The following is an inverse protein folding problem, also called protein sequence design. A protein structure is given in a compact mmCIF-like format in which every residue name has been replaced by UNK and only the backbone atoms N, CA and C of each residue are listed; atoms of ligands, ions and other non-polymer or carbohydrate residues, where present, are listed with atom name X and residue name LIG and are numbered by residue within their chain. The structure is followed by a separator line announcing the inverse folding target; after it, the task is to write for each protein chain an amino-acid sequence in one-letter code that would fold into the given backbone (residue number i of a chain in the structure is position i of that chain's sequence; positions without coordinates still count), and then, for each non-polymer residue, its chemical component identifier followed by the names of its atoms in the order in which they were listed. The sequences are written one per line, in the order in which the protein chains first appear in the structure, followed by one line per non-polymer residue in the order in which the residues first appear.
data_IF_772359963566
#
_entry.id   IF_772359963566
#
_cell.length_a   1.000
_cell.length_b   1.000
_cell.length_c   1.000
_cell.angle_alpha   90.00
_cell.angle_beta   90.00
_cell.angle_gamma   90.00
#
_symmetry.space_group_name_H-M   'P 1'
#
loop_
_entity.id
_entity.type
_entity.pdbx_description
1 polymer ?
#
# COMPACT_ATOMS: atom_id res chain seq x y z
N UNK A 1 6.44 -6.54 -13.98
CA UNK A 1 6.89 -6.83 -13.04
C UNK A 1 6.22 -7.61 -11.99
N UNK A 2 7.49 -8.66 -11.55
CA UNK A 2 6.77 -9.70 -11.06
C UNK A 2 6.04 -9.73 -9.57
N UNK A 3 4.86 -9.53 -9.23
CA UNK A 3 4.67 -9.39 -8.15
C UNK A 3 3.65 -10.71 -7.31
N UNK A 4 4.18 -10.80 -6.05
CA UNK A 4 4.16 -12.69 -6.26
C UNK A 4 2.62 -12.11 -4.50
N UNK A 5 1.83 -12.76 -4.55
CA UNK A 5 0.93 -12.52 -3.39
C UNK A 5 1.05 -13.53 -2.40
N UNK A 6 1.03 -13.05 -0.85
CA UNK A 6 1.53 -13.75 0.26
C UNK A 6 0.16 -13.59 1.24
N UNK A 7 -0.45 -14.85 1.16
CA UNK A 7 -1.72 -15.13 2.55
C UNK A 7 -0.84 -15.79 3.59
N UNK A 8 -1.06 -14.87 4.94
CA UNK A 8 -0.77 -15.35 6.22
C UNK A 8 -1.98 -16.46 6.59
N UNK A 9 -2.88 -16.41 6.21
CA UNK A 9 -4.14 -17.24 6.64
C UNK A 9 -5.07 -16.94 6.09
N UNK A 10 -6.26 -17.55 5.97
CA UNK A 10 -7.37 -18.08 5.60
C UNK A 10 -7.99 -16.41 4.47
N UNK A 11 -8.16 -16.64 3.37
CA UNK A 11 -7.84 -15.22 2.74
C UNK A 11 -9.34 -15.05 1.77
N UNK A 12 -10.33 -14.07 1.85
CA UNK A 12 -11.09 -14.09 0.73
C UNK A 12 -10.94 -13.89 -0.36
N UNK A 13 -11.94 -13.81 -1.46
CA UNK A 13 -11.59 -13.84 -2.65
C UNK A 13 -10.83 -12.39 -3.64
N UNK A 14 -11.44 -11.67 -2.59
CA UNK A 14 -10.80 -10.37 -2.79
C UNK A 14 -9.44 -9.97 -2.43
N UNK A 15 -8.98 -11.07 -1.68
CA UNK A 15 -7.43 -11.15 -1.39
C UNK A 15 -7.31 -10.70 0.34
N UNK A 16 -8.33 -10.13 0.79
CA UNK A 16 -8.43 -9.67 1.97
C UNK A 16 -8.48 -11.06 2.93
N UNK A 17 -7.86 -10.58 4.33
CA UNK A 17 -7.87 -11.93 5.31
C UNK A 17 -9.61 -12.09 5.83
N UNK A 18 -9.60 -13.49 5.89
CA UNK A 18 -11.15 -13.12 6.23
C UNK A 18 -11.23 -13.52 8.04
N UNK A 19 -10.31 -13.67 8.68
CA UNK A 19 -10.01 -13.54 10.20
C UNK A 19 -9.59 -12.47 10.26
N UNK A 20 -9.50 -11.82 11.50
CA UNK A 20 -8.42 -11.17 12.28
C UNK A 20 -7.24 -11.44 12.64
N UNK A 21 -6.47 -10.96 12.42
CA UNK A 21 -4.66 -11.43 13.30
C UNK A 21 -3.84 -11.94 12.39
N UNK A 22 -4.43 -11.72 10.80
CA UNK A 22 -3.46 -12.27 9.39
C UNK A 22 -3.53 -11.11 8.73
N UNK A 23 -1.75 -10.81 8.34
CA UNK A 23 -1.35 -9.57 7.47
C UNK A 23 -1.20 -10.27 6.07
N UNK A 24 -2.14 -10.33 4.94
CA UNK A 24 -1.61 -10.51 3.86
C UNK A 24 -0.54 -9.47 3.01
N UNK A 25 -0.10 -10.15 2.01
CA UNK A 25 0.98 -8.80 1.23
C UNK A 25 1.07 -9.54 0.15
N UNK A 26 2.80 -8.71 -0.63
CA UNK A 26 3.16 -9.00 -1.35
C UNK A 26 4.37 -9.48 -1.46
N UNK A 27 5.32 -9.72 -2.50
CA UNK A 27 6.57 -9.93 -2.64
C UNK A 27 6.86 -9.10 -4.39
N UNK A 28 7.99 -8.15 -4.69
CA UNK A 28 8.52 -8.07 -5.60
C UNK A 28 10.32 -8.39 -5.63
N UNK A 29 10.77 -8.03 -6.34
CA UNK A 29 12.63 -7.84 -6.76
C UNK A 29 12.76 -6.81 -5.63
N UNK A 30 13.90 -6.08 -5.24
CA UNK A 30 14.17 -4.97 -4.08
C UNK A 30 14.10 -4.02 -5.50
N UNK A 31 14.41 -4.04 -6.71
CA UNK A 31 15.14 -3.20 -7.42
C UNK A 31 13.76 -2.54 -8.37
N UNK A 32 13.08 -3.35 -7.99
CA UNK A 32 11.00 -2.57 -8.40
C UNK A 32 10.33 -1.96 -7.81
N UNK A 33 10.69 -1.90 -6.14
CA UNK A 33 10.07 -1.71 -5.13
C UNK A 33 10.90 -0.40 -4.31
N UNK A 34 9.69 0.45 -4.66
CA UNK A 34 9.63 2.09 -3.85
C UNK A 34 10.70 2.57 -2.67
N UNK A 35 10.82 1.30 -2.07
CA UNK A 35 11.44 0.72 -0.62
C UNK A 35 12.48 -0.23 -0.74
N UNK A 36 13.63 -0.09 0.07
CA UNK A 36 14.73 -0.74 0.20
C UNK A 36 14.26 -2.20 1.06
N UNK A 37 13.27 -1.58 1.89
CA UNK A 37 12.60 -2.84 2.71
C UNK A 37 11.35 -3.09 2.54
N UNK A 38 10.71 -4.39 3.77
CA UNK A 38 9.50 -4.33 3.75
C UNK A 38 8.40 -2.90 4.26
N UNK A 39 7.35 -2.72 3.55
CA UNK A 39 6.61 -1.99 3.84
C UNK A 39 5.24 -2.22 4.55
N UNK A 40 4.89 -1.45 5.22
CA UNK A 40 3.52 -1.58 5.29
C UNK A 40 2.33 -1.08 4.86
N UNK A 41 1.34 -1.47 4.34
CA UNK A 41 0.11 -0.81 3.70
C UNK A 41 -1.13 -0.56 4.16
N UNK A 42 -1.29 1.14 4.35
CA UNK A 42 -2.97 1.21 4.99
C UNK A 42 -3.37 1.05 3.90
N UNK A 43 -4.85 0.78 4.50
CA UNK A 43 -6.15 0.85 3.94
C UNK A 43 -6.52 2.04 4.36
N UNK A 44 -7.17 3.06 3.16
CA UNK A 44 -7.97 4.40 3.47
C UNK A 44 -8.84 4.65 2.16
N UNK A 45 -9.77 5.17 3.09
CA UNK A 45 -11.19 5.50 2.17
C UNK A 45 -10.85 6.75 0.91
N UNK A 46 -9.52 7.37 1.10
CA UNK A 46 -9.37 7.82 -0.09
C UNK A 46 -7.80 8.54 -0.26
N UNK A 47 -6.61 8.16 -1.11
CA UNK A 47 -5.82 8.20 -1.16
C UNK A 47 -5.18 9.79 -1.55
N UNK A 48 -6.37 10.51 -2.59
CA UNK A 48 -6.18 12.13 -2.64
C UNK A 48 -6.38 12.91 -1.51
N UNK A 49 -7.31 12.67 -0.45
CA UNK A 49 -7.31 12.91 0.93
C UNK A 49 -5.79 12.59 1.97
N UNK A 50 -5.42 11.29 1.51
CA UNK A 50 -4.47 11.43 2.83
C UNK A 50 -3.20 11.73 1.81
N UNK A 51 -3.04 12.16 0.85
CA UNK A 51 -1.44 12.60 0.24
C UNK A 51 -1.69 13.77 0.45
N UNK A 52 -2.63 14.69 1.10
CA UNK A 52 -3.10 15.84 1.10
C UNK A 52 -2.78 16.41 2.55
N UNK A 53 -3.17 15.17 3.72
CA UNK A 53 -2.54 15.19 4.52
C UNK A 53 -1.45 15.06 5.37
N UNK A 54 -0.29 14.01 4.51
CA UNK A 54 0.77 13.30 4.61
C UNK A 54 1.67 14.67 4.12
N UNK A 55 1.62 15.56 3.22
CA UNK A 55 2.31 17.23 2.59
C UNK A 55 2.23 18.07 3.63
N UNK A 56 0.43 18.07 4.30
CA UNK A 56 0.37 19.30 5.34
C UNK A 56 1.31 18.64 6.53
N UNK A 57 1.02 17.24 6.70
CA UNK A 57 1.94 17.13 8.47
C UNK A 57 3.20 17.03 8.08
N UNK A 58 4.27 17.16 6.92
CA UNK A 58 5.30 17.22 6.58
C UNK A 58 5.93 16.22 5.72
N UNK A 59 4.89 15.45 5.33
CA UNK A 59 5.44 14.00 4.57
C UNK A 59 5.94 14.54 3.38
N UNK A 60 6.14 13.48 2.70
CA UNK A 60 6.07 13.39 0.88
C UNK A 60 5.43 12.47 0.20
N UNK A 61 5.37 12.66 -0.94
CA UNK A 61 4.41 11.52 -1.84
C UNK A 61 5.97 10.99 -2.84
N UNK A 62 6.12 9.73 -2.46
CA UNK A 62 7.09 8.80 -3.11
C UNK A 62 6.54 8.78 -4.71
N UNK A 63 5.59 7.73 -4.89
CA UNK A 63 4.78 7.70 -5.61
C UNK A 63 3.30 7.83 -5.97
N UNK A 64 2.95 9.00 -6.48
CA UNK A 64 1.38 8.95 -6.78
C UNK A 64 0.38 7.98 -6.97
N UNK A 65 -0.98 8.67 -6.33
CA UNK A 65 -1.53 7.53 -6.99
C UNK A 65 -1.59 6.53 -8.22
N UNK A 66 -1.53 5.50 -7.90
CA UNK A 66 -2.09 4.57 -9.83
C UNK A 66 -3.12 3.64 -9.39
N UNK A 67 -3.71 3.57 -10.33
CA UNK A 67 -4.31 2.13 -10.78
C UNK A 67 -3.98 0.91 -10.62
N UNK A 68 -4.52 -0.03 -9.95
CA UNK A 68 -3.76 -1.32 -9.78
C UNK A 68 -5.35 -2.03 -10.50
N UNK A 69 -5.30 -2.22 -11.65
CA UNK A 69 -6.00 -3.20 -12.26
C UNK A 69 -7.59 -2.38 -12.00
N UNK A 70 -9.28 -3.15 -11.92
CA UNK A 70 -10.27 -2.57 -11.82
C UNK A 70 -9.95 -2.94 -9.78
N UNK A 71 -9.19 -3.08 -9.26
CA UNK A 71 -9.25 -3.47 -7.70
C UNK A 71 -9.01 -2.38 -6.83
N UNK A 72 -8.45 -0.99 -7.11
CA UNK A 72 -7.86 -0.30 -6.49
C UNK A 72 -6.81 0.68 -6.85
N UNK A 73 -6.81 1.77 -5.92
CA UNK A 73 -5.43 2.39 -6.56
C UNK A 73 -4.38 2.19 -5.05
N UNK A 74 -2.96 2.85 -5.83
CA UNK A 74 -1.88 2.25 -5.09
C UNK A 74 -1.15 3.63 -5.03
N UNK A 75 -0.68 3.90 -3.34
CA UNK A 75 0.40 5.46 -3.55
C UNK A 75 1.51 4.39 -2.30
N UNK A 76 2.36 5.87 -2.75
CA UNK A 76 3.12 5.75 -1.73
C UNK A 76 3.56 6.50 -0.93
N UNK A 77 4.02 7.07 0.67
CA UNK A 77 4.54 8.48 1.00
C UNK A 77 5.80 8.17 1.73
N UNK A 78 6.73 9.17 2.39
CA UNK A 78 7.25 9.39 3.21
C UNK A 78 7.19 10.03 4.44
N UNK A 79 7.17 9.36 5.33
CA UNK A 79 7.20 10.17 6.34
C UNK A 79 7.66 11.30 6.81
N UNK A 80 8.04 11.89 8.24
CA UNK A 80 8.80 12.49 8.66
C UNK A 80 10.22 12.68 9.25
N UNK A 81 10.16 10.74 8.88
CA UNK A 81 11.79 10.45 9.70
C UNK A 81 12.34 9.33 8.35
N UNK A 82 11.82 9.12 7.07
CA UNK A 82 12.04 8.77 6.09
C UNK A 82 11.85 7.57 5.70
N UNK A 83 10.57 7.10 6.83
CA UNK A 83 10.30 5.59 6.16
C UNK A 83 8.90 5.80 5.55
N UNK A 84 9.13 4.80 4.55
CA UNK A 84 8.42 4.42 3.39
C UNK A 84 6.66 3.81 3.76
N UNK A 85 5.81 3.99 3.87
CA UNK A 85 4.62 3.76 3.94
C UNK A 85 3.53 3.83 2.73
N UNK A 86 2.75 2.48 2.30
CA UNK A 86 1.51 2.44 1.42
C UNK A 86 0.75 2.62 1.51
N UNK A 87 0.12 3.42 0.66
CA UNK A 87 -1.59 3.06 0.82
C UNK A 87 -2.41 2.71 -0.24
N UNK A 88 -3.70 2.21 0.35
CA UNK A 88 -4.42 1.53 -0.70
C UNK A 88 -6.16 2.43 -0.58
N UNK A 89 -6.40 1.98 -1.82
CA UNK A 89 -8.05 2.43 -1.17
C UNK A 89 -8.87 1.81 -2.37
N UNK A 90 -9.88 0.89 -2.04
CA UNK A 90 -10.29 -0.43 -2.94
C UNK A 90 -11.24 0.52 -3.42
N UNK A 91 -11.15 -0.21 -5.14
CA UNK A 91 -12.22 0.76 -6.22
C UNK A 91 -13.69 0.46 -5.60
N UNK A 92 -14.62 1.20 -6.26
CA UNK A 92 -16.02 1.21 -5.66
C UNK A 92 -16.73 1.37 -6.55
#
# INVERSE_FOLDING_TARGET
MDYTMVATGPTADSGMPSEPGFINGGMLAREESAASGPVVVMDVPSIDEALQTVERLGGSTVVPKQPVGGMGFTAYVKDTEGNVVGLWETAR
#
